data_IF_952904930590
#
_entry.id   IF_952904930590
#
_cell.length_a   1.000
_cell.length_b   1.000
_cell.length_c   1.000
_cell.angle_alpha   90.00
_cell.angle_beta   90.00
_cell.angle_gamma   90.00
#
_symmetry.space_group_name_H-M   'P 1'
#
loop_
_entity.id
_entity.type
_entity.pdbx_description
1 polymer ?
#
# COMPACT_ATOMS: atom_id res chain seq x y z
N UNK A 1 -7.80 1.64 -22.67
CA UNK A 1 -7.17 1.33 -22.33
C UNK A 1 -7.24 1.59 -20.61
N UNK A 2 -6.81 0.29 -20.07
CA UNK A 2 -7.18 -0.03 -18.45
C UNK A 2 -5.44 0.36 -17.86
N UNK A 3 -5.96 1.34 -16.79
CA UNK A 3 -5.31 1.59 -16.04
C UNK A 3 -4.25 0.95 -15.02
N UNK A 4 -3.09 0.74 -15.50
CA UNK A 4 -1.99 -0.32 -14.37
C UNK A 4 -2.13 0.18 -13.66
N UNK A 5 -2.19 -0.23 -11.91
CA UNK A 5 -1.84 0.12 -11.51
C UNK A 5 -0.49 -0.45 -10.62
N UNK A 6 0.93 0.39 -9.98
CA UNK A 6 2.28 0.09 -9.34
C UNK A 6 1.66 -0.35 -8.20
N UNK A 7 2.00 -1.55 -8.37
CA UNK A 7 1.77 -2.50 -6.97
C UNK A 7 3.35 -3.07 -5.95
N UNK A 8 3.82 -2.79 -5.05
CA UNK A 8 4.67 -3.56 -4.72
C UNK A 8 6.15 -2.38 -4.53
N UNK A 9 6.94 -3.27 -5.22
CA UNK A 9 7.76 -2.74 -5.50
C UNK A 9 8.35 -1.51 -7.11
N UNK A 10 6.94 -1.49 -7.44
CA UNK A 10 6.72 -0.74 -8.42
C UNK A 10 6.58 0.70 -8.01
N UNK A 11 5.92 1.11 -7.07
CA UNK A 11 5.43 2.15 -5.97
C UNK A 11 6.81 2.94 -5.91
N UNK A 12 7.09 4.30 -6.03
CA UNK A 12 7.81 5.02 -6.06
C UNK A 12 7.98 6.31 -4.97
N UNK A 13 6.66 6.63 -4.55
CA UNK A 13 5.89 7.84 -3.23
C UNK A 13 7.28 7.46 -2.24
N UNK A 14 7.71 8.14 -1.72
CA UNK A 14 8.23 8.14 -0.24
C UNK A 14 7.71 8.16 0.79
N UNK A 15 6.37 8.53 1.11
CA UNK A 15 5.08 8.31 1.49
C UNK A 15 3.62 8.09 1.10
N UNK A 16 3.21 7.16 1.45
CA UNK A 16 1.73 6.68 1.56
C UNK A 16 0.78 6.48 2.11
N UNK A 17 -0.58 7.29 1.83
CA UNK A 17 -1.48 6.85 2.89
C UNK A 17 -2.04 5.49 2.27
N UNK A 18 -2.58 4.64 3.74
CA UNK A 18 -2.51 3.50 3.67
C UNK A 18 -4.41 3.25 4.39
N UNK A 19 -4.61 2.58 3.12
CA UNK A 19 -6.62 2.23 3.45
C UNK A 19 -6.62 0.52 3.56
N UNK A 20 -6.82 -0.16 4.07
CA UNK A 20 -7.18 -1.30 4.30
C UNK A 20 -8.20 -1.41 3.36
N UNK A 21 -7.89 -2.49 2.32
CA UNK A 21 -8.91 -2.56 1.23
C UNK A 21 -10.45 -3.66 1.52
N UNK A 22 -10.33 -4.50 2.89
CA UNK A 22 -11.06 -5.08 2.90
C UNK A 22 -12.42 -4.32 3.99
N UNK A 23 -11.69 -3.39 4.06
CA UNK A 23 -12.96 -2.63 5.27
C UNK A 23 -12.60 -1.14 5.14
N UNK A 24 -11.77 -0.45 4.30
CA UNK A 24 -12.02 0.81 4.20
C UNK A 24 -11.33 1.58 5.12
N UNK A 25 -10.87 1.14 6.55
CA UNK A 25 -10.14 1.43 7.33
C UNK A 25 -8.61 2.45 6.66
N UNK A 26 -9.03 3.60 7.79
CA UNK A 26 -7.75 4.62 7.45
C UNK A 26 -6.70 4.22 8.09
N UNK A 27 -5.51 3.43 7.99
CA UNK A 27 -4.63 3.67 8.41
C UNK A 27 -3.44 4.72 9.01
N UNK A 28 -3.47 5.58 8.31
CA UNK A 28 -2.87 6.79 8.14
C UNK A 28 -1.85 6.83 7.09
N UNK A 29 -1.45 8.43 6.99
CA UNK A 29 0.50 8.60 6.39
C UNK A 29 1.55 7.34 6.69
N UNK A 30 2.13 6.73 6.16
CA UNK A 30 3.20 6.06 6.51
C UNK A 30 4.27 6.14 5.25
N UNK A 31 5.72 5.68 6.00
CA UNK A 31 6.63 5.55 4.59
C UNK A 31 5.97 4.11 3.91
N UNK A 32 6.75 4.06 2.63
CA UNK A 32 6.56 3.06 1.99
C UNK A 32 7.24 1.82 2.61
N UNK A 33 8.42 1.59 2.81
CA UNK A 33 8.63 0.77 3.57
C UNK A 33 7.83 0.18 4.66
N UNK A 34 7.19 0.90 5.38
CA UNK A 34 6.14 0.28 6.37
C UNK A 34 5.28 0.20 5.66
N UNK A 35 4.52 0.73 4.66
CA UNK A 35 3.26 -0.23 4.10
C UNK A 35 3.31 -1.57 4.02
N UNK A 36 4.63 -1.41 3.12
CA UNK A 36 5.20 -2.58 2.44
C UNK A 36 5.28 -3.93 3.33
N UNK A 37 5.86 -3.50 4.55
CA UNK A 37 5.99 -4.56 5.55
C UNK A 37 4.41 -4.98 6.47
N UNK A 38 3.47 -4.35 6.39
CA UNK A 38 2.56 -4.00 6.46
C UNK A 38 1.72 -5.19 6.01
N UNK A 39 1.51 -4.71 4.84
CA UNK A 39 0.99 -5.71 3.55
C UNK A 39 1.09 -7.27 3.83
N UNK A 40 2.85 -7.09 4.02
CA UNK A 40 3.44 -8.56 3.53
C UNK A 40 2.88 -9.39 4.57
N UNK A 41 3.29 -8.77 6.06
CA UNK A 41 2.66 -9.58 7.71
C UNK A 41 1.43 -10.06 7.26
N UNK A 42 0.22 -9.34 6.74
CA UNK A 42 -1.23 -10.28 6.23
C UNK A 42 -1.29 -10.87 5.42
N UNK A 43 -0.31 -11.07 4.55
CA UNK A 43 -0.31 -11.71 3.04
C UNK A 43 -1.20 -11.17 2.10
N UNK A 44 -0.70 -9.63 2.00
CA UNK A 44 -1.70 -8.75 0.70
C UNK A 44 -0.63 -7.83 0.32
N UNK A 45 -0.90 -7.32 -1.05
CA UNK A 45 0.10 -6.57 -2.07
C UNK A 45 -0.65 -4.94 -1.43
N UNK A 46 0.63 -4.41 -2.00
CA UNK A 46 0.62 -2.69 -1.31
C UNK A 46 -0.23 -1.78 -2.87
#
# INVERSE_FOLDING_TARGET
>A
MQQQFRVNGRIRAREVRVILGSTGEQLGVMKLSDALRKAQGIGLDL
#
